data_IF_927075116930
#
_entry.id   IF_927075116930
#
_cell.length_a   1.000
_cell.length_b   1.000
_cell.length_c   1.000
_cell.angle_alpha   90.00
_cell.angle_beta   90.00
_cell.angle_gamma   90.00
#
_symmetry.space_group_name_H-M   'P 1'
#
loop_
_entity.id
_entity.type
_entity.pdbx_description
1 polymer ?
#
# COMPACT_ATOMS: atom_id res chain seq x y z
N UNK A 1 15.89 -14.26 -3.80
CA UNK A 1 15.07 -13.88 -3.36
C UNK A 1 15.28 -12.55 -2.66
N UNK A 2 14.79 -11.41 -3.49
CA UNK A 2 14.69 -10.20 -3.32
C UNK A 2 13.71 -9.63 -2.59
N UNK A 3 13.51 -8.78 -1.73
CA UNK A 3 12.75 -8.68 -0.69
C UNK A 3 12.27 -7.45 -1.71
N UNK A 4 11.34 -7.63 -1.77
CA UNK A 4 10.01 -5.88 -2.25
C UNK A 4 10.16 -5.36 -1.32
N UNK A 5 10.84 -4.18 -1.17
CA UNK A 5 11.20 -3.44 -0.41
C UNK A 5 10.23 -2.03 -1.01
N UNK A 6 8.46 -2.44 -0.90
CA UNK A 6 7.83 -1.12 -0.99
C UNK A 6 8.50 -0.32 0.65
N UNK A 7 8.91 0.39 -0.85
CA UNK A 7 9.08 1.87 0.60
C UNK A 7 7.39 2.54 0.57
N UNK A 8 7.02 1.77 2.39
CA UNK A 8 5.82 2.37 2.79
C UNK A 8 6.57 3.07 2.90
N UNK A 9 6.47 4.36 2.78
CA UNK A 9 6.36 6.03 3.13
C UNK A 9 4.93 5.85 3.96
N UNK A 10 5.60 5.38 4.86
CA UNK A 10 4.76 5.91 6.27
C UNK A 10 5.29 7.32 6.48
N UNK A 11 3.95 7.96 5.84
CA UNK A 11 3.39 9.72 5.69
C UNK A 11 3.19 9.16 7.69
N UNK A 12 4.45 9.71 8.49
CA UNK A 12 4.25 9.92 10.03
C UNK A 12 3.89 11.38 9.80
N UNK A 13 1.99 11.47 9.70
CA UNK A 13 1.59 12.58 10.37
C UNK A 13 2.26 12.68 12.09
N UNK A 14 3.06 14.09 12.20
CA UNK A 14 2.97 14.36 13.40
C UNK A 14 2.05 14.00 14.30
N UNK A 15 2.15 12.77 15.18
CA UNK A 15 1.33 12.41 16.16
C UNK A 15 1.12 13.33 17.11
N UNK A 16 1.94 14.29 17.50
CA UNK A 16 2.38 15.39 18.27
C UNK A 16 1.69 16.33 19.19
N UNK A 17 0.07 16.62 18.71
CA UNK A 17 -0.66 17.71 19.03
C UNK A 17 -1.54 16.98 19.80
N UNK A 18 -2.05 15.83 20.68
CA UNK A 18 -3.28 15.06 20.92
C UNK A 18 -3.06 14.78 22.77
N UNK A 19 -2.21 15.25 23.27
CA UNK A 19 -1.93 14.35 25.15
C UNK A 19 -3.10 16.14 25.72
N UNK A 20 -4.03 16.46 25.35
CA UNK A 20 -4.75 17.52 26.23
C UNK A 20 -5.70 16.57 27.02
N UNK A 21 -5.47 16.26 28.30
CA UNK A 21 -6.87 15.90 29.55
C UNK A 21 -8.07 16.71 29.28
N UNK A 22 -9.08 16.52 27.97
CA UNK A 22 -10.08 16.86 27.84
C UNK A 22 -11.18 15.80 27.63
N UNK A 23 -12.11 16.03 27.95
CA UNK A 23 -12.71 14.80 28.32
C UNK A 23 -13.25 13.50 26.99
N UNK A 24 -13.17 12.09 27.26
CA UNK A 24 -13.11 11.00 26.75
C UNK A 24 -14.07 11.35 25.37
N UNK A 25 -13.85 12.15 24.51
CA UNK A 25 -14.65 12.31 23.07
C UNK A 25 -14.08 11.24 21.76
N UNK A 26 -14.68 10.46 21.52
CA UNK A 26 -14.51 10.19 19.61
C UNK A 26 -14.09 11.26 18.50
N UNK A 27 -12.74 10.83 18.40
CA UNK A 27 -12.47 12.66 17.22
C UNK A 27 -11.85 11.09 16.07
N UNK A 28 -12.47 12.41 15.09
CA UNK A 28 -12.20 11.59 13.59
C UNK A 28 -11.29 13.06 12.58
N UNK A 29 -10.54 12.52 11.57
CA UNK A 29 -9.89 13.20 11.00
C UNK A 29 -9.63 12.76 9.89
N UNK A 30 -9.68 13.30 8.57
CA UNK A 30 -9.56 12.87 7.42
C UNK A 30 -8.18 13.00 6.66
N UNK A 31 -7.40 12.63 5.84
CA UNK A 31 -6.34 13.17 5.31
C UNK A 31 -6.62 12.88 3.59
N UNK A 32 -5.85 13.51 2.96
CA UNK A 32 -5.52 13.19 1.57
C UNK A 32 -4.09 13.97 1.35
N UNK A 33 -3.62 12.91 0.21
CA UNK A 33 -2.43 13.32 -0.17
C UNK A 33 -1.94 12.52 -1.78
N UNK A 34 -0.92 13.00 -2.48
CA UNK A 34 -0.81 12.90 -3.44
C UNK A 34 0.42 13.26 -3.70
N UNK A 35 1.20 12.29 -4.54
CA UNK A 35 2.68 11.96 -4.89
C UNK A 35 2.47 11.08 -6.10
N UNK A 36 3.45 11.51 -6.71
CA UNK A 36 4.57 11.06 -7.82
C UNK A 36 5.57 10.00 -7.65
N UNK A 37 6.04 8.89 -8.22
CA UNK A 37 7.21 8.22 -7.55
C UNK A 37 7.65 7.47 -9.02
N UNK A 38 9.21 7.97 -9.25
CA UNK A 38 9.35 6.60 -10.70
C UNK A 38 10.18 5.71 -9.47
N UNK A 39 10.62 4.25 -10.23
CA UNK A 39 11.66 3.39 -9.90
C UNK A 39 11.61 1.99 -10.98
N UNK A 40 12.64 1.20 -10.68
CA UNK A 40 12.74 0.01 -11.46
C UNK A 40 12.25 -0.80 -11.19
N UNK A 41 11.41 -1.44 -11.57
CA UNK A 41 10.56 -3.01 -10.92
C UNK A 41 10.85 -4.11 -12.20
N UNK A 42 10.98 -5.27 -11.86
CA UNK A 42 11.00 -6.51 -12.88
C UNK A 42 9.39 -6.83 -12.84
N UNK A 43 9.30 -7.12 -14.20
CA UNK A 43 7.96 -7.66 -14.45
C UNK A 43 8.19 -8.97 -14.77
N UNK A 44 7.84 -10.01 -14.16
CA UNK A 44 8.02 -11.41 -14.12
C UNK A 44 7.38 -12.15 -15.61
N UNK A 45 6.34 -11.55 -15.90
CA UNK A 45 5.71 -11.97 -16.99
C UNK A 45 6.21 -11.92 -18.53
N UNK A 46 7.35 -10.91 -18.43
CA UNK A 46 8.17 -10.81 -19.73
C UNK A 46 9.53 -11.05 -19.35
N UNK A 47 9.90 -10.90 -17.58
CA UNK A 47 11.80 -11.30 -17.41
C UNK A 47 12.58 -9.95 -18.09
N UNK A 48 11.73 -8.96 -17.79
CA UNK A 48 12.32 -7.73 -18.23
C UNK A 48 11.76 -6.72 -17.05
N UNK A 49 12.91 -5.93 -16.91
CA UNK A 49 13.20 -4.36 -16.27
C UNK A 49 12.23 -3.53 -16.46
N UNK A 50 11.09 -2.86 -15.70
CA UNK A 50 10.05 -1.89 -16.67
C UNK A 50 10.96 -0.36 -15.37
N UNK A 51 11.23 0.61 -16.35
CA UNK A 51 10.56 1.88 -15.85
C UNK A 51 9.52 2.25 -15.36
N UNK A 52 9.31 2.59 -14.06
CA UNK A 52 7.87 2.81 -13.45
C UNK A 52 7.72 4.29 -13.15
N UNK A 53 6.67 4.84 -13.55
CA UNK A 53 5.81 6.30 -12.92
C UNK A 53 4.23 6.30 -12.31
N UNK A 54 4.97 5.85 -11.32
CA UNK A 54 3.18 5.49 -10.66
C UNK A 54 2.94 7.43 -10.03
N UNK A 55 1.87 7.42 -9.53
CA UNK A 55 1.17 8.46 -9.34
C UNK A 55 -0.23 8.15 -8.18
N UNK A 56 0.65 8.38 -6.90
CA UNK A 56 -0.42 7.57 -5.92
C UNK A 56 -1.43 8.85 -4.93
N UNK A 57 -2.48 8.77 -4.86
CA UNK A 57 -3.59 8.91 -4.10
C UNK A 57 -3.73 8.24 -2.57
N UNK A 58 -3.00 8.88 -1.39
CA UNK A 58 -3.71 8.29 -0.35
C UNK A 58 -5.23 8.89 0.19
N UNK A 59 -5.97 8.58 0.21
CA UNK A 59 -6.71 9.00 1.39
C UNK A 59 -7.30 8.29 2.72
N UNK A 60 -6.77 8.82 3.99
CA UNK A 60 -6.98 7.94 5.45
C UNK A 60 -8.27 8.63 6.02
N UNK A 61 -8.94 7.66 6.82
CA UNK A 61 -9.37 8.12 7.50
C UNK A 61 -9.37 7.90 9.27
N UNK A 62 -9.11 8.57 9.83
CA UNK A 62 -8.39 8.12 11.65
C UNK A 62 -9.49 8.48 12.60
N UNK A 63 -9.11 7.52 13.48
CA UNK A 63 -10.50 7.78 14.58
C UNK A 63 -9.97 7.27 15.97
N UNK A 64 -10.02 8.08 16.96
CA UNK A 64 -9.36 7.95 17.94
C UNK A 64 -10.70 7.64 18.57
N UNK A 65 -10.84 6.51 19.32
CA UNK A 65 -11.56 6.46 20.29
C UNK A 65 -11.84 7.20 21.72
N UNK A 66 -12.74 7.13 22.76
CA UNK A 66 -12.55 7.36 23.85
C UNK A 66 -11.90 6.27 24.45
N UNK A 67 -11.80 5.28 24.77
CA UNK A 67 -11.16 4.02 25.37
C UNK A 67 -9.67 4.09 24.67
N UNK A 68 -9.37 4.79 24.12
CA UNK A 68 -7.76 5.07 23.41
C UNK A 68 -7.06 4.30 22.44
N UNK A 69 -8.38 3.50 22.08
CA UNK A 69 -8.02 2.91 20.48
C UNK A 69 -8.57 3.51 19.45
N UNK A 70 -6.87 3.54 19.03
CA UNK A 70 -7.04 3.94 17.23
C UNK A 70 -6.93 3.02 15.81
N UNK A 71 -7.43 3.51 14.83
CA UNK A 71 -8.14 2.83 13.74
C UNK A 71 -7.51 4.04 12.81
N UNK A 72 -7.44 3.39 11.67
CA UNK A 72 -6.78 4.36 9.98
C UNK A 72 -7.60 3.26 9.55
N UNK A 73 -7.78 3.77 8.33
CA UNK A 73 -8.44 3.33 7.29
C UNK A 73 -7.84 4.50 6.04
N UNK A 74 -6.93 3.71 4.85
CA UNK A 74 -7.02 4.18 3.94
C UNK A 74 -7.15 3.82 2.82
N UNK A 75 -7.76 4.63 2.01
CA UNK A 75 -8.09 4.39 0.12
C UNK A 75 -6.35 4.76 -0.58
N UNK A 76 -5.87 3.45 -1.16
CA UNK A 76 -4.50 3.92 -2.09
C UNK A 76 -5.06 3.50 -3.71
N UNK A 77 -5.54 4.49 -3.74
CA UNK A 77 -5.24 4.74 -5.62
C UNK A 77 -4.20 4.77 -6.08
N UNK A 78 -3.57 4.50 -7.35
CA UNK A 78 -2.41 4.23 -8.31
C UNK A 78 -2.92 4.49 -9.72
N UNK A 79 -2.11 5.27 -9.99
CA UNK A 79 -2.11 5.38 -11.75
C UNK A 79 -0.69 5.18 -12.31
N UNK A 80 -0.21 4.16 -12.66
CA UNK A 80 0.83 3.63 -13.25
C UNK A 80 1.11 3.45 -14.50
N UNK A 81 2.14 3.71 -15.02
CA UNK A 81 2.76 3.98 -16.62
C UNK A 81 4.20 3.13 -16.29
N UNK A 82 4.44 2.10 -16.95
CA UNK A 82 5.76 1.47 -17.23
C UNK A 82 6.21 1.65 -18.31
N UNK A 83 7.27 1.91 -18.51
CA UNK A 83 7.80 1.44 -19.65
C UNK A 83 8.97 0.14 -20.09
N UNK A 84 8.95 -0.77 -20.65
CA UNK A 84 10.19 -1.58 -20.52
C UNK A 84 11.48 -1.52 -21.44
N UNK A 85 12.69 -1.77 -20.64
CA UNK A 85 13.50 -1.18 -20.94
C UNK A 85 14.47 -1.78 -22.23
N UNK A 86 13.96 -3.28 -22.58
CA UNK A 86 14.46 -4.53 -23.78
C UNK A 86 13.55 -3.89 -24.37
N UNK A 87 11.93 -3.83 -24.44
CA UNK A 87 11.28 -4.28 -25.45
C UNK A 87 10.49 -2.69 -25.99
N UNK A 88 10.31 -1.99 -25.32
CA UNK A 88 9.86 -0.56 -25.70
C UNK A 88 8.34 -0.78 -25.56
N UNK A 89 8.12 -1.29 -24.97
CA UNK A 89 6.41 -1.77 -24.21
C UNK A 89 5.94 -1.08 -23.40
N UNK A 90 4.97 -0.35 -23.70
CA UNK A 90 4.52 0.42 -22.79
C UNK A 90 3.22 -0.24 -22.05
N UNK A 91 2.78 -0.60 -20.63
CA UNK A 91 2.13 -1.07 -20.35
C UNK A 91 1.47 0.32 -19.20
N UNK A 92 0.33 0.22 -19.00
CA UNK A 92 -0.73 1.45 -17.90
C UNK A 92 -1.74 0.49 -17.47
N UNK A 93 -1.58 1.17 -16.16
CA UNK A 93 -2.67 0.33 -15.35
C UNK A 93 -3.43 1.61 -14.30
N UNK A 94 -4.23 0.72 -13.29
CA UNK A 94 -4.62 1.41 -12.34
C UNK A 94 -4.83 0.56 -11.04
N UNK A 95 -4.32 0.93 -9.88
CA UNK A 95 -4.14 -0.35 -8.51
C UNK A 95 -5.37 0.50 -7.79
N UNK A 96 -5.56 -0.42 -6.87
CA UNK A 96 -6.68 0.05 -5.67
C UNK A 96 -6.15 -0.47 -4.17
N UNK A 97 -5.56 -0.49 -3.23
CA UNK A 97 -5.60 -0.80 -2.21
C UNK A 97 -6.27 -0.45 -1.08
N UNK A 98 -6.52 -0.96 -0.06
CA UNK A 98 -7.35 -0.77 1.46
C UNK A 98 -6.17 -1.31 2.47
N UNK A 99 -5.47 -0.08 3.14
CA UNK A 99 -5.00 -0.04 4.32
C UNK A 99 -5.95 -0.37 5.54
N UNK A 100 -5.90 -0.98 6.69
CA UNK A 100 -6.23 -0.98 7.28
C UNK A 100 -5.04 -1.01 9.08
N UNK A 101 -4.72 -0.14 9.92
CA UNK A 101 -4.65 -0.09 10.99
C UNK A 101 -5.58 0.03 11.98
N UNK A 102 -4.97 -0.58 13.13
CA UNK A 102 -5.69 -1.03 14.61
C UNK A 102 -4.81 -0.76 15.51
N UNK A 103 -4.50 -0.08 16.74
CA UNK A 103 -3.93 0.21 17.69
C UNK A 103 -4.67 0.21 18.83
N UNK A 104 -4.42 -0.38 20.13
CA UNK A 104 -4.08 0.08 21.33
C UNK A 104 -3.33 1.07 22.18
N UNK A 105 -2.29 0.33 22.06
CA UNK A 105 -0.97 0.82 22.18
C UNK A 105 0.45 0.67 21.49
N UNK A 106 1.27 0.89 22.10
CA UNK A 106 2.96 0.38 20.80
C UNK A 106 3.23 -1.02 20.84
N UNK A 107 2.73 -1.99 21.64
CA UNK A 107 2.73 -3.45 21.75
C UNK A 107 1.52 -4.12 21.26
N UNK A 108 0.48 -3.68 20.92
CA UNK A 108 -1.06 -4.00 20.61
C UNK A 108 -1.40 -3.27 19.12
N UNK A 109 -1.11 -3.90 18.13
CA UNK A 109 -2.09 -3.62 16.77
C UNK A 109 -2.00 -4.76 16.31
N UNK A 110 -2.78 -4.41 15.08
CA UNK A 110 -3.36 -5.07 13.38
C UNK A 110 -2.82 -4.08 12.10
N UNK A 111 -2.04 -4.52 11.46
CA UNK A 111 -1.88 -3.80 10.38
C UNK A 111 -2.46 -5.14 9.05
N UNK A 112 -2.85 -4.48 8.35
CA UNK A 112 -3.57 -5.43 7.02
C UNK A 112 -3.52 -4.09 5.18
N UNK A 113 -2.95 -4.69 4.48
CA UNK A 113 -2.96 -4.08 3.19
C UNK A 113 -3.20 -5.34 2.17
N UNK A 114 -4.71 -4.80 1.49
CA UNK A 114 -5.23 -5.70 0.67
C UNK A 114 -5.18 -5.02 -0.75
N UNK A 115 -4.72 -5.64 -1.56
CA UNK A 115 -4.89 -4.54 -3.13
C UNK A 115 -4.86 -5.71 -4.65
N UNK A 116 -4.70 -4.86 -6.04
CA UNK A 116 -4.34 -5.25 -7.27
C UNK A 116 -4.05 -4.31 -7.71
N UNK A 117 -2.58 -4.78 -8.59
CA UNK A 117 -2.11 -3.65 -9.90
C UNK A 117 -2.69 -4.57 -11.02
N UNK A 118 -3.19 -3.23 -11.86
CA UNK A 118 -3.77 -4.45 -13.17
C UNK A 118 -2.99 -3.46 -14.34
N UNK A 119 -1.80 -4.14 -14.82
CA UNK A 119 -0.99 -3.32 -15.92
C UNK A 119 -1.72 -3.82 -17.33
N UNK A 120 -1.94 -3.32 -17.96
CA UNK A 120 -2.03 -3.66 -19.27
C UNK A 120 -1.41 -3.30 -20.59
N UNK A 121 -0.72 -4.04 -21.21
CA UNK A 121 0.26 -3.69 -22.26
C UNK A 121 -0.57 -2.94 -23.46
N UNK A 122 0.07 -1.95 -23.66
CA UNK A 122 -0.09 -1.42 -25.42
C UNK A 122 0.68 -2.09 -26.45
N UNK A 123 -0.39 -3.20 -26.99
CA UNK A 123 0.63 -4.33 -28.21
C UNK A 123 0.11 -5.58 -27.72
N UNK A 124 1.23 -6.44 -28.10
CA UNK A 124 0.91 -7.89 -28.26
C UNK A 124 1.18 -8.32 -26.43
N UNK A 125 1.94 -7.82 -25.93
CA UNK A 125 2.22 -8.25 -24.53
C UNK A 125 1.37 -8.74 -23.87
N UNK A 126 2.42 -9.62 -22.69
CA UNK A 126 1.02 -10.55 -21.94
C UNK A 126 0.31 -8.79 -20.76
N UNK A 127 -0.31 -9.01 -20.28
CA UNK A 127 -1.19 -8.25 -19.38
C UNK A 127 -0.20 -9.05 -17.93
N UNK A 128 -0.49 -7.73 -16.81
CA UNK A 128 0.15 -8.78 -15.76
C UNK A 128 -1.01 -8.21 -14.65
N UNK A 129 -1.21 -9.22 -13.92
CA UNK A 129 -1.97 -8.74 -12.38
C UNK A 129 -1.04 -9.01 -11.59
N UNK A 130 -0.94 -7.79 -10.53
CA UNK A 130 -0.20 -8.36 -9.27
C UNK A 130 -0.74 -8.15 -7.80
N UNK A 131 -1.35 -9.32 -7.36
CA UNK A 131 -2.11 -9.44 -6.22
C UNK A 131 -1.36 -9.50 -4.79
N UNK A 132 -1.06 -8.25 -3.84
CA UNK A 132 -0.75 -7.91 -2.87
C UNK A 132 -1.95 -8.48 -1.40
N UNK A 133 -1.56 -9.23 -0.23
CA UNK A 133 -2.38 -9.15 0.71
C UNK A 133 -1.46 -9.24 1.96
N UNK A 134 -1.36 -8.29 2.85
CA UNK A 134 -0.23 -8.65 3.85
C UNK A 134 -1.12 -8.27 4.83
N UNK A 135 -0.90 -9.24 6.15
CA UNK A 135 -1.26 -8.94 7.57
C UNK A 135 -0.45 -8.95 8.58
N UNK A 136 -0.19 -7.83 9.30
CA UNK A 136 0.49 -8.29 10.92
C UNK A 136 -0.29 -8.13 11.81
N UNK A 137 0.32 -9.02 12.83
CA UNK A 137 -0.35 -8.66 14.19
C UNK A 137 1.17 -8.59 15.56
N UNK A 138 0.89 -7.56 16.16
CA UNK A 138 1.91 -7.46 17.47
C UNK A 138 0.64 -7.81 18.61
N UNK A 139 1.18 -8.46 19.47
CA UNK A 139 0.87 -8.31 21.17
C UNK A 139 1.51 -8.39 21.77
N UNK A 140 1.34 -7.52 22.60
CA UNK A 140 2.60 -7.88 24.19
C UNK A 140 4.07 -7.78 23.81
N UNK A 141 4.31 -7.02 22.62
CA UNK A 141 5.43 -6.82 21.82
C UNK A 141 5.98 -7.77 21.28
N UNK A 142 5.32 -8.64 21.21
CA UNK A 142 5.48 -9.81 20.08
C UNK A 142 5.16 -9.83 19.09
N UNK A 143 5.37 -10.23 18.12
CA UNK A 143 4.78 -10.49 16.57
C UNK A 143 4.24 -11.56 16.24
N UNK A 144 2.96 -11.65 16.21
CA UNK A 144 1.78 -13.27 16.76
C UNK A 144 1.64 -13.75 15.24
N UNK A 145 1.77 -12.71 14.17
CA UNK A 145 1.06 -13.01 12.84
C UNK A 145 1.86 -12.24 12.12
N UNK A 146 2.27 -12.81 10.69
CA UNK A 146 3.25 -11.84 9.78
C UNK A 146 2.96 -12.80 8.61
N UNK A 147 1.87 -12.15 7.52
CA UNK A 147 1.65 -12.71 6.30
C UNK A 147 2.04 -11.73 5.44
N UNK A 148 2.66 -11.94 3.99
CA UNK A 148 2.97 -11.96 2.82
C UNK A 148 2.88 -12.27 2.00
N UNK A 149 1.69 -12.03 1.13
CA UNK A 149 1.36 -12.64 -0.22
C UNK A 149 1.75 -11.62 -1.56
N UNK A 150 2.53 -12.04 -2.39
CA UNK A 150 2.32 -11.31 -3.49
C UNK A 150 2.61 -12.16 -4.81
N UNK A 151 1.32 -12.14 -5.38
CA UNK A 151 0.96 -13.08 -6.72
C UNK A 151 0.95 -12.58 -7.84
N UNK A 152 1.68 -12.90 -8.74
CA UNK A 152 1.68 -12.51 -10.25
C UNK A 152 0.93 -13.25 -11.41
N UNK A 153 -0.03 -12.73 -11.83
CA UNK A 153 -1.09 -13.24 -12.55
C UNK A 153 -0.58 -13.05 -14.01
N UNK A 154 0.10 -13.83 -14.99
CA UNK A 154 0.38 -13.36 -16.56
C UNK A 154 -0.51 -13.77 -17.39
N UNK A 155 -1.58 -12.98 -17.77
CA UNK A 155 -2.47 -13.12 -18.99
C UNK A 155 -2.52 -12.83 -20.01
N UNK A 156 -2.41 -13.85 -20.87
CA UNK A 156 -1.94 -13.99 -22.52
C UNK A 156 -3.36 -13.49 -22.73
N UNK A 157 -3.52 -13.06 -24.38
CA UNK A 157 -4.55 -13.19 -25.22
C UNK A 157 -5.71 -14.02 -24.87
#
# INVERSE_FOLDING_TARGET
>A
MMIILTALALVALPATAFFGKAGAQTQNQSSKVVFTEHFEFPNECTNELMDVTDTTTVTCHDQLRADGKFNEKCEIRQDVTALGESTGIVWQGTATFKDQFTTVDNCNFTFSNRGAIHLISRGSAVNTVITIDEFVRMQDCALTDDQHIADFDCRGR
#
